data_IF_183867481836
#
_entry.id   IF_183867481836
#
_cell.length_a   1.000
_cell.length_b   1.000
_cell.length_c   1.000
_cell.angle_alpha   90.00
_cell.angle_beta   90.00
_cell.angle_gamma   90.00
#
_symmetry.space_group_name_H-M   'P 1'
#
loop_
_entity.id
_entity.type
_entity.pdbx_description
1 polymer ?
#
# COMPACT_ATOMS: atom_id res chain seq x y z
N UNK A 1 -1.22 -18.95 -24.07
CA UNK A 1 0.91 -18.49 -24.48
C UNK A 1 1.13 -18.18 -23.22
N UNK A 2 2.11 -19.10 -22.73
CA UNK A 2 3.15 -19.00 -21.40
C UNK A 2 3.83 -17.60 -22.00
N UNK A 3 3.87 -16.89 -20.55
CA UNK A 3 4.92 -15.64 -20.32
C UNK A 3 6.66 -15.91 -20.70
N UNK A 4 7.20 -15.15 -21.63
CA UNK A 4 8.22 -15.69 -21.68
C UNK A 4 9.22 -15.26 -20.64
N UNK A 5 9.90 -16.20 -19.89
CA UNK A 5 11.16 -16.29 -19.56
C UNK A 5 11.11 -15.38 -17.70
N UNK A 6 9.74 -15.00 -17.21
CA UNK A 6 9.94 -14.80 -15.95
C UNK A 6 10.89 -14.73 -15.13
N UNK A 7 11.45 -15.94 -14.63
CA UNK A 7 12.83 -16.45 -14.26
C UNK A 7 14.21 -15.68 -14.24
N UNK A 8 14.37 -15.09 -15.55
CA UNK A 8 15.96 -14.78 -16.31
C UNK A 8 16.03 -12.94 -16.01
N UNK A 9 15.47 -12.07 -15.53
CA UNK A 9 15.21 -11.22 -15.33
C UNK A 9 14.22 -10.62 -14.38
N UNK A 10 14.74 -10.46 -13.02
CA UNK A 10 14.14 -9.92 -12.36
C UNK A 10 15.00 -8.46 -11.50
N UNK A 11 14.99 -7.46 -11.19
CA UNK A 11 15.62 -6.07 -11.16
C UNK A 11 14.77 -5.60 -10.00
N UNK A 12 16.24 -5.51 -9.15
CA UNK A 12 15.69 -5.24 -7.68
C UNK A 12 15.41 -4.12 -7.45
N UNK A 13 13.92 -3.08 -7.80
CA UNK A 13 13.87 -1.34 -7.91
C UNK A 13 13.64 -0.87 -6.62
N UNK A 14 13.88 -1.32 -5.63
CA UNK A 14 14.34 -0.63 -4.30
C UNK A 14 14.99 -1.98 -3.22
N UNK A 15 16.11 -1.55 -2.99
CA UNK A 15 16.86 -2.42 -1.77
C UNK A 15 16.91 -2.32 -0.20
N UNK A 16 16.35 -0.76 0.19
CA UNK A 16 15.46 -0.81 1.36
C UNK A 16 14.19 -1.12 1.81
N UNK A 17 13.60 -2.01 1.10
CA UNK A 17 12.33 -2.53 1.09
C UNK A 17 11.47 -1.66 0.25
N UNK A 18 9.76 -2.05 0.25
CA UNK A 18 8.90 -1.06 -0.35
C UNK A 18 8.15 -2.36 -0.27
N UNK A 19 6.35 -1.28 -0.24
CA UNK A 19 5.23 -1.61 -0.77
C UNK A 19 4.64 -0.93 -2.01
N UNK A 20 3.36 -1.54 -2.42
CA UNK A 20 2.02 -0.88 -2.78
C UNK A 20 2.75 -0.60 -3.93
N UNK A 21 3.57 -1.03 -5.21
CA UNK A 21 4.11 -0.51 -6.65
C UNK A 21 3.23 -0.61 -7.47
N UNK A 22 3.49 0.85 -8.05
CA UNK A 22 2.55 1.27 -9.36
C UNK A 22 3.19 2.05 -10.28
N UNK A 23 3.06 1.12 -11.93
CA UNK A 23 3.43 1.75 -12.71
C UNK A 23 2.74 3.26 -13.15
N UNK A 24 3.73 4.77 -13.51
CA UNK A 24 3.09 5.54 -14.01
C UNK A 24 2.35 5.07 -15.27
N UNK A 25 1.05 6.04 -15.62
CA UNK A 25 0.30 5.25 -16.54
C UNK A 25 0.91 5.86 -18.33
N UNK A 26 2.20 6.94 -18.02
CA UNK A 26 3.47 6.59 -18.80
C UNK A 26 4.10 5.72 -19.11
N UNK A 27 4.59 4.80 -18.18
CA UNK A 27 5.06 3.72 -18.84
C UNK A 27 6.69 3.86 -18.60
N UNK A 28 7.06 4.91 -17.47
CA UNK A 28 8.55 5.25 -17.71
C UNK A 28 9.15 5.84 -16.25
N UNK A 29 8.09 5.85 -15.46
CA UNK A 29 8.50 5.72 -13.90
C UNK A 29 7.43 4.51 -13.21
N UNK A 30 7.99 4.26 -12.20
CA UNK A 30 7.46 3.31 -10.78
C UNK A 30 7.27 3.90 -9.61
N UNK A 31 6.05 4.12 -9.13
CA UNK A 31 5.91 4.91 -7.92
C UNK A 31 5.98 3.61 -6.80
N UNK A 32 6.47 3.93 -5.78
CA UNK A 32 5.96 3.06 -4.35
C UNK A 32 6.56 3.53 -3.59
N UNK A 33 5.83 3.01 -1.98
CA UNK A 33 6.01 3.45 -0.57
C UNK A 33 7.00 2.56 -0.18
N UNK A 34 8.31 3.58 0.34
CA UNK A 34 9.32 2.44 0.64
C UNK A 34 9.09 2.36 2.51
N UNK A 35 10.36 0.84 2.87
CA UNK A 35 10.54 0.95 4.01
C UNK A 35 10.24 1.98 5.11
N UNK A 36 10.61 3.12 4.71
CA UNK A 36 10.28 4.48 6.19
C UNK A 36 8.91 4.75 5.57
N UNK A 37 8.11 4.65 5.12
CA UNK A 37 6.50 5.25 4.22
C UNK A 37 6.57 6.37 3.87
N UNK A 38 7.59 6.66 3.39
CA UNK A 38 7.58 7.20 1.91
C UNK A 38 7.13 7.41 0.70
N UNK A 39 6.90 7.92 0.09
CA UNK A 39 6.46 8.07 -1.68
C UNK A 39 8.02 8.01 -1.94
N UNK A 40 8.10 7.12 -3.20
CA UNK A 40 8.89 7.29 -3.59
C UNK A 40 8.73 7.17 -5.18
N UNK A 41 9.31 7.86 -6.46
CA UNK A 41 9.43 7.41 -7.85
C UNK A 41 11.03 7.08 -8.26
N UNK A 42 10.91 5.86 -9.34
CA UNK A 42 11.81 5.51 -10.20
C UNK A 42 11.87 5.48 -11.42
N UNK A 43 12.51 6.32 -12.16
CA UNK A 43 12.60 6.70 -13.39
C UNK A 43 12.94 5.55 -14.12
N UNK A 44 12.24 4.83 -14.99
CA UNK A 44 12.58 3.60 -15.47
C UNK A 44 12.32 3.98 -17.33
N UNK A 45 13.42 3.20 -18.00
CA UNK A 45 13.46 3.03 -19.41
C UNK A 45 13.25 1.24 -19.84
N UNK A 46 12.05 1.16 -20.53
CA UNK A 46 11.76 -0.64 -21.44
C UNK A 46 12.54 -0.81 -22.91
N UNK A 47 12.78 0.38 -23.27
CA UNK A 47 13.67 0.10 -24.71
C UNK A 47 14.70 1.00 -24.59
N UNK A 48 15.52 0.34 -25.87
CA UNK A 48 15.73 -1.13 -25.89
C UNK A 48 16.17 -2.23 -25.18
N UNK A 49 16.94 -1.68 -23.67
CA UNK A 49 17.28 -2.38 -23.01
C UNK A 49 16.38 -1.58 -21.39
N UNK A 50 16.06 -2.58 -20.49
CA UNK A 50 15.52 -2.41 -19.18
C UNK A 50 16.83 -1.89 -18.11
N UNK A 51 16.75 -0.63 -17.94
CA UNK A 51 17.05 0.21 -17.10
C UNK A 51 16.39 1.08 -16.02
N UNK A 52 16.80 1.61 -15.28
CA UNK A 52 16.14 2.19 -14.40
C UNK A 52 17.22 3.36 -13.41
N UNK A 53 16.99 4.51 -13.13
CA UNK A 53 17.66 5.21 -12.73
C UNK A 53 17.46 5.40 -10.81
N UNK A 54 17.75 6.18 -10.13
CA UNK A 54 18.14 6.52 -9.10
C UNK A 54 16.89 6.46 -8.25
N UNK A 55 16.03 6.00 -7.06
CA UNK A 55 15.10 6.83 -6.39
C UNK A 55 15.09 7.78 -6.14
N UNK A 56 14.13 8.41 -6.38
CA UNK A 56 13.59 10.27 -5.62
C UNK A 56 12.46 9.99 -4.74
N UNK A 57 12.78 10.42 -3.77
CA UNK A 57 11.86 10.52 -2.37
C UNK A 57 10.93 11.87 -2.91
N UNK A 58 9.50 11.68 -2.89
CA UNK A 58 8.46 13.35 -3.31
C UNK A 58 8.31 13.46 -2.16
N UNK A 59 7.67 12.82 -1.11
CA UNK A 59 7.15 12.98 0.07
C UNK A 59 7.05 12.10 1.14
N UNK A 60 6.97 12.32 2.50
CA UNK A 60 6.37 11.68 3.41
C UNK A 60 5.07 11.08 3.86
N UNK A 61 4.55 9.64 3.64
CA UNK A 61 3.55 8.94 3.57
C UNK A 61 2.79 8.51 4.75
N UNK A 62 3.81 8.55 5.57
CA UNK A 62 3.34 7.85 7.29
C UNK A 62 2.19 8.25 7.16
N UNK A 63 1.65 9.09 7.35
CA UNK A 63 -0.15 9.79 7.74
C UNK A 63 -0.93 9.32 6.96
N UNK A 64 -0.54 8.42 6.15
CA UNK A 64 -1.78 7.96 5.00
C UNK A 64 -1.78 6.62 5.55
N UNK A 65 -2.98 5.77 5.29
CA UNK A 65 -3.32 4.72 5.47
C UNK A 65 -2.17 3.65 4.40
N UNK A 66 -1.88 2.52 5.10
CA UNK A 66 -0.84 1.93 3.76
C UNK A 66 -1.20 0.17 4.45
N UNK A 67 -1.17 -0.22 3.33
CA UNK A 67 -0.82 -1.82 3.66
C UNK A 67 0.37 -2.62 3.57
N UNK A 68 0.88 -4.10 4.14
CA UNK A 68 1.74 -4.17 4.15
C UNK A 68 2.12 -5.63 3.21
N UNK A 69 1.51 -5.16 1.82
CA UNK A 69 1.40 -5.70 0.89
C UNK A 69 0.22 -6.29 -0.10
N UNK A 70 -0.48 -6.34 0.49
CA UNK A 70 -2.28 -6.93 -0.11
C UNK A 70 -2.90 -6.17 -1.20
N UNK A 71 -2.79 -4.57 -1.04
CA UNK A 71 -3.34 -3.99 -1.76
C UNK A 71 -2.72 -2.28 -1.84
N UNK A 72 -2.76 -1.87 -3.20
CA UNK A 72 -2.17 -0.33 -2.92
C UNK A 72 -3.53 0.63 -2.19
N UNK A 73 -2.80 2.03 -1.53
CA UNK A 73 -3.78 2.34 -0.87
C UNK A 73 -3.51 3.81 -1.20
N UNK A 74 -3.27 3.75 -2.35
CA UNK A 74 -3.13 4.94 -3.13
C UNK A 74 -3.53 4.91 -4.84
N UNK A 75 -4.27 6.05 -5.61
CA UNK A 75 -3.80 5.94 -6.85
C UNK A 75 -3.45 7.58 -7.20
N UNK A 76 -3.26 6.98 -8.32
CA UNK A 76 -2.25 8.38 -9.45
C UNK A 76 -3.37 9.11 -10.57
N UNK A 77 -3.36 10.17 -10.30
CA UNK A 77 -3.97 11.37 -11.41
C UNK A 77 -3.33 10.54 -12.70
N UNK A 78 -4.36 11.02 -13.64
CA UNK A 78 -3.83 10.68 -15.54
C UNK A 78 -2.83 10.94 -15.46
N UNK A 79 -2.51 12.18 -15.35
CA UNK A 79 -1.29 13.31 -15.60
C UNK A 79 0.14 12.96 -14.71
N UNK A 80 0.22 11.92 -14.00
CA UNK A 80 1.19 11.22 -13.11
C UNK A 80 1.82 12.15 -12.10
N UNK A 81 1.24 12.94 -11.97
CA UNK A 81 1.27 14.52 -10.76
C UNK A 81 0.85 14.64 -9.37
N UNK A 82 -0.12 14.03 -9.43
CA UNK A 82 -1.17 13.71 -8.18
C UNK A 82 -1.32 12.54 -7.69
N UNK A 83 -1.66 12.48 -6.21
CA UNK A 83 -1.51 11.46 -5.45
C UNK A 83 -3.09 11.23 -4.78
N UNK A 84 -3.79 10.67 -5.00
CA UNK A 84 -5.20 10.43 -3.89
C UNK A 84 -4.79 9.25 -2.68
N UNK A 85 -4.97 9.57 -1.64
CA UNK A 85 -4.71 8.94 -0.54
C UNK A 85 -6.02 9.16 0.98
N UNK A 86 -6.07 7.75 1.55
CA UNK A 86 -6.49 8.03 2.76
C UNK A 86 -5.99 8.67 3.74
N UNK A 87 -5.88 9.66 4.53
CA UNK A 87 -5.45 10.16 5.65
C UNK A 87 -5.92 9.10 6.86
N UNK A 88 -4.90 8.77 7.73
CA UNK A 88 -5.41 8.57 8.93
C UNK A 88 -5.47 9.60 9.90
N UNK A 89 -6.85 9.87 9.84
CA UNK A 89 -7.25 10.47 11.34
C UNK A 89 -7.03 9.51 12.54
N UNK A 90 -6.16 9.97 13.75
CA UNK A 90 -5.94 9.29 14.61
C UNK A 90 -7.39 8.46 14.94
N UNK A 91 -7.58 6.75 14.55
CA UNK A 91 -8.73 6.12 15.57
C UNK A 91 -8.85 6.70 17.02
N UNK A 92 -10.39 7.12 17.04
CA UNK A 92 -10.56 6.81 18.71
C UNK A 92 -9.75 5.33 18.98
N UNK A 93 -9.04 4.77 19.63
CA UNK A 93 -9.20 3.27 19.93
C UNK A 93 -10.42 2.95 20.31
N UNK A 94 -11.51 2.49 20.20
CA UNK A 94 -12.26 1.89 21.06
C UNK A 94 -12.15 2.28 22.79
N UNK A 95 -12.10 2.99 23.31
CA UNK A 95 -11.40 2.61 24.72
C UNK A 95 -12.19 1.66 25.06
N UNK A 96 -13.44 1.00 24.93
CA UNK A 96 -13.44 -0.34 25.16
C UNK A 96 -14.55 -1.51 23.95
N UNK A 97 -13.91 -2.51 24.06
CA UNK A 97 -14.37 -3.61 23.15
C UNK A 97 -15.18 -4.04 24.40
N UNK A 98 -16.40 -4.23 24.33
CA UNK A 98 -17.42 -5.03 25.11
C UNK A 98 -17.50 -6.46 24.43
N UNK A 99 -16.92 -7.09 25.13
CA UNK A 99 -17.71 -8.96 24.54
C UNK A 99 -18.32 -9.65 25.82
N UNK A 100 -20.00 -9.16 25.77
CA UNK A 100 -21.09 -10.18 25.97
C UNK A 100 -20.81 -11.29 25.88
N UNK A 101 -20.10 -12.32 26.72
CA UNK A 101 -20.30 -14.27 26.41
C UNK A 101 -21.56 -14.57 26.83
N UNK A 102 -22.53 -15.62 26.52
CA UNK A 102 -23.43 -16.40 27.47
C UNK A 102 -24.76 -15.42 27.55
N UNK A 103 -25.01 -14.55 26.76
CA UNK A 103 -26.48 -13.40 26.79
C UNK A 103 -27.75 -14.49 26.80
N UNK A 104 -27.78 -15.66 26.18
CA UNK A 104 -28.67 -16.88 26.23
C UNK A 104 -29.07 -16.69 27.85
N UNK A 105 -27.88 -17.21 29.05
CA UNK A 105 -28.18 -17.59 30.51
C UNK A 105 -28.66 -16.07 31.01
N UNK A 106 -28.65 -15.23 30.79
CA UNK A 106 -29.10 -13.85 31.23
C UNK A 106 -30.46 -13.80 31.22
N UNK A 107 -30.78 -13.93 29.89
CA UNK A 107 -32.52 -14.08 29.58
C UNK A 107 -33.12 -15.01 30.32
N UNK A 108 -32.65 -15.88 30.27
CA UNK A 108 -33.22 -17.48 30.85
C UNK A 108 -33.39 -17.05 32.92
N UNK A 109 -32.37 -16.15 33.17
CA UNK A 109 -32.26 -15.82 34.35
C UNK A 109 -33.19 -14.77 35.07
N UNK A 110 -33.40 -13.66 33.63
CA UNK A 110 -34.59 -12.69 34.42
C UNK A 110 -35.64 -13.04 33.63
N UNK A 111 -36.54 -14.02 33.24
CA UNK A 111 -37.39 -14.57 32.61
C UNK A 111 -38.28 -15.46 33.81
N UNK A 112 -37.75 -15.45 34.47
CA UNK A 112 -37.89 -16.29 35.99
C UNK A 112 -38.44 -15.11 37.12
N UNK A 113 -38.51 -14.46 36.93
CA UNK A 113 -39.59 -13.52 37.88
C UNK A 113 -41.05 -13.33 37.46
#
# INVERSE_FOLDING_TARGET
>A
MPFPNAGSAKWPISTGGGSEPRWSHHGDEIFYRDGSGNMVSVPVKTAPTFSFGAPKTLFPARQFVSSLGQHRQYDVSPDDRRFMMIRAVGSPVPDKLVVVSSWFEELNATSRK
#
